data_IF_617531171189
#
_entry.id   IF_617531171189
#
_cell.length_a   1.000
_cell.length_b   1.000
_cell.length_c   1.000
_cell.angle_alpha   90.00
_cell.angle_beta   90.00
_cell.angle_gamma   90.00
#
_symmetry.space_group_name_H-M   'P 1'
#
loop_
_entity.id
_entity.type
_entity.pdbx_description
1 polymer ?
#
# COMPACT_ATOMS: atom_id res chain seq x y z
N UNK A 1 6.19 15.91 -18.35
CA UNK A 1 5.02 14.35 -18.39
C UNK A 1 5.90 13.36 -18.65
N UNK A 2 6.97 13.42 -19.70
CA UNK A 2 7.37 12.16 -19.63
C UNK A 2 8.19 10.90 -18.62
N UNK A 3 8.38 11.59 -17.19
CA UNK A 3 9.04 10.89 -16.52
C UNK A 3 8.22 9.04 -15.54
N UNK A 4 6.87 9.69 -15.58
CA UNK A 4 5.86 8.80 -14.79
C UNK A 4 5.04 7.99 -15.63
N UNK A 5 5.16 6.95 -16.25
CA UNK A 5 4.23 6.63 -17.52
C UNK A 5 2.90 6.09 -16.73
N UNK A 6 2.81 5.42 -15.50
CA UNK A 6 1.96 4.43 -15.41
C UNK A 6 0.58 5.34 -14.85
N UNK A 7 1.13 6.05 -13.91
CA UNK A 7 0.03 7.49 -12.93
C UNK A 7 0.01 8.28 -13.32
N UNK A 8 -0.86 9.64 -13.44
CA UNK A 8 -1.02 11.04 -13.80
C UNK A 8 -1.94 11.44 -12.81
N UNK A 9 -1.70 12.98 -12.57
CA UNK A 9 -2.83 13.71 -11.64
C UNK A 9 -4.11 13.86 -12.67
N UNK A 10 -5.09 13.61 -11.89
CA UNK A 10 -6.31 13.95 -12.49
C UNK A 10 -7.20 14.67 -11.90
N UNK A 11 -7.93 15.48 -12.48
CA UNK A 11 -9.27 16.03 -11.58
C UNK A 11 -9.99 14.90 -10.81
N UNK A 12 -10.45 14.83 -9.74
CA UNK A 12 -11.35 14.21 -9.36
C UNK A 12 -12.55 14.62 -10.01
N UNK A 13 -13.64 12.88 -10.35
CA UNK A 13 -15.04 13.10 -10.80
C UNK A 13 -15.77 14.09 -10.30
N UNK A 14 -16.87 14.42 -10.43
CA UNK A 14 -18.16 14.98 -9.50
C UNK A 14 -18.56 14.13 -9.25
N UNK A 15 -18.63 13.27 -8.17
CA UNK A 15 -19.25 12.24 -7.99
C UNK A 15 -19.40 12.59 -6.13
N UNK A 16 -20.01 11.77 -5.87
CA UNK A 16 -20.57 11.75 -4.06
C UNK A 16 -19.62 10.98 -3.11
N UNK A 17 -19.10 10.00 -3.57
CA UNK A 17 -17.84 9.16 -2.92
C UNK A 17 -16.34 10.34 -2.92
N UNK A 18 -16.30 10.48 -1.25
CA UNK A 18 -15.25 11.21 -0.94
C UNK A 18 -13.78 10.44 -0.96
N UNK A 19 -13.39 10.22 -1.73
CA UNK A 19 -12.05 9.85 -1.49
C UNK A 19 -11.06 11.13 -2.02
N UNK A 20 -11.23 11.69 -2.35
CA UNK A 20 -10.95 13.31 -2.49
C UNK A 20 -12.44 13.87 -2.93
N UNK A 21 -11.76 15.76 -2.72
CA UNK A 21 -13.07 16.51 -3.22
C UNK A 21 -13.38 16.61 -5.02
N UNK A 22 -14.59 16.74 -5.19
CA UNK A 22 -14.87 17.09 -6.57
C UNK A 22 -14.11 17.98 -7.32
N UNK A 23 -13.50 17.95 -8.01
CA UNK A 23 -12.40 19.33 -8.75
C UNK A 23 -11.16 19.10 -8.18
N UNK A 24 -10.62 18.63 -7.11
CA UNK A 24 -9.42 18.09 -6.32
C UNK A 24 -8.56 17.21 -7.37
N UNK A 25 -7.55 17.42 -7.33
CA UNK A 25 -6.22 16.48 -7.99
C UNK A 25 -6.18 15.42 -7.04
N UNK A 26 -5.84 13.95 -7.95
CA UNK A 26 -6.19 12.84 -7.07
C UNK A 26 -5.08 12.57 -8.34
N UNK A 27 -4.01 11.35 -7.82
CA UNK A 27 -3.36 10.34 -8.55
C UNK A 27 -4.47 9.37 -9.31
N UNK A 28 -4.31 9.12 -10.70
CA UNK A 28 -4.44 7.87 -11.04
C UNK A 28 -4.25 7.63 -12.50
N UNK A 29 -4.71 6.44 -12.81
CA UNK A 29 -4.79 5.93 -14.47
C UNK A 29 -5.92 5.44 -15.03
N UNK A 30 -6.58 6.09 -15.83
CA UNK A 30 -7.95 6.54 -16.31
C UNK A 30 -8.30 5.63 -17.31
N UNK A 31 -9.08 4.42 -17.29
CA UNK A 31 -9.40 4.00 -18.98
C UNK A 31 -11.01 4.34 -18.61
N UNK A 32 -11.09 4.52 -20.21
CA UNK A 32 -12.81 4.65 -20.70
C UNK A 32 -13.25 4.17 -21.41
N UNK A 33 -14.62 4.11 -21.75
CA UNK A 33 -15.54 4.14 -23.13
C UNK A 33 -16.82 4.41 -23.09
N UNK A 34 -16.95 5.16 -24.39
CA UNK A 34 -18.19 5.78 -24.43
C UNK A 34 -19.59 4.81 -25.08
N UNK A 35 -20.67 4.59 -24.23
CA UNK A 35 -21.75 3.78 -24.81
C UNK A 35 -23.43 4.49 -24.87
N UNK A 36 -23.90 4.24 -25.68
CA UNK A 36 -25.33 4.83 -25.82
C UNK A 36 -26.49 3.83 -25.16
N UNK A 37 -27.68 4.01 -24.05
CA UNK A 37 -28.86 3.13 -24.34
C UNK A 37 -29.83 3.91 -24.59
N UNK A 38 -30.48 2.97 -25.11
CA UNK A 38 -31.82 3.21 -25.75
C UNK A 38 -33.07 3.08 -24.84
N UNK A 39 -33.89 4.06 -24.05
CA UNK A 39 -35.14 3.55 -23.31
C UNK A 39 -36.38 3.84 -23.95
N UNK A 40 -37.45 2.83 -23.79
CA UNK A 40 -38.92 3.05 -24.48
C UNK A 40 -38.59 2.20 -25.04
N UNK A 41 -37.78 1.44 -25.84
CA UNK A 41 -37.95 0.49 -27.28
C UNK A 41 -39.48 -0.42 -27.33
N UNK A 42 -39.08 -0.99 -25.90
CA UNK A 42 -40.09 -2.06 -25.87
C UNK A 42 -41.37 -1.99 -25.34
N UNK A 43 -42.01 -0.56 -25.32
CA UNK A 43 -42.82 0.09 -25.30
C UNK A 43 -43.54 0.51 -26.02
N UNK A 44 -42.83 0.63 -27.31
CA UNK A 44 -43.16 1.92 -28.35
C UNK A 44 -44.69 1.66 -29.22
N UNK A 45 -45.28 0.39 -29.04
CA UNK A 45 -46.38 -0.15 -29.58
C UNK A 45 -47.39 0.23 -28.67
N UNK A 46 -47.22 0.51 -27.16
CA UNK A 46 -48.23 0.85 -26.31
C UNK A 46 -48.39 1.80 -25.22
N UNK A 47 -47.34 2.80 -25.49
CA UNK A 47 -47.73 4.06 -24.90
C UNK A 47 -46.74 4.97 -26.07
N UNK A 48 -47.49 5.94 -26.31
CA UNK A 48 -46.93 7.53 -27.30
C UNK A 48 -45.91 8.40 -26.52
N UNK A 49 -44.84 7.41 -25.91
CA UNK A 49 -43.15 7.98 -25.52
C UNK A 49 -42.24 7.58 -26.33
N UNK A 50 -41.85 8.58 -26.97
CA UNK A 50 -40.66 8.52 -27.48
C UNK A 50 -39.25 7.65 -26.82
N UNK A 51 -38.57 7.45 -28.02
CA UNK A 51 -37.69 6.49 -27.48
C UNK A 51 -36.51 7.54 -27.38
N UNK A 52 -35.75 7.49 -25.85
CA UNK A 52 -34.61 9.06 -25.60
C UNK A 52 -33.42 7.56 -25.72
N UNK A 53 -32.37 8.21 -26.64
CA UNK A 53 -31.35 7.77 -26.45
C UNK A 53 -30.60 8.64 -25.76
N UNK A 54 -29.79 8.18 -24.46
CA UNK A 54 -28.78 8.86 -23.73
C UNK A 54 -27.27 7.66 -23.86
N UNK A 55 -26.52 9.24 -23.85
CA UNK A 55 -24.69 8.41 -24.09
C UNK A 55 -23.98 8.61 -22.45
N UNK A 56 -23.07 7.63 -22.75
CA UNK A 56 -22.94 7.76 -20.86
C UNK A 56 -21.33 7.30 -21.03
N UNK A 57 -20.15 7.75 -20.27
CA UNK A 57 -19.22 7.32 -20.15
C UNK A 57 -18.80 6.80 -19.19
N UNK A 58 -18.42 5.93 -19.03
CA UNK A 58 -17.96 4.65 -18.48
C UNK A 58 -16.51 5.06 -18.14
N UNK A 59 -15.83 5.40 -16.81
CA UNK A 59 -14.32 5.43 -16.52
C UNK A 59 -14.48 4.49 -15.34
N UNK A 60 -13.02 3.97 -15.67
CA UNK A 60 -12.37 3.26 -14.59
C UNK A 60 -10.79 3.94 -14.28
N UNK A 61 -11.00 4.18 -13.25
CA UNK A 61 -9.56 4.97 -12.29
C UNK A 61 -8.92 4.06 -11.51
N UNK A 62 -7.97 3.41 -12.04
CA UNK A 62 -6.97 2.78 -10.97
C UNK A 62 -6.25 3.57 -10.08
N UNK A 63 -6.60 3.99 -8.88
CA UNK A 63 -6.54 4.82 -7.77
C UNK A 63 -5.45 4.30 -7.08
N UNK A 64 -3.67 4.45 -6.98
CA UNK A 64 -2.60 3.57 -6.32
C UNK A 64 -3.54 4.33 -4.52
N UNK A 65 -3.01 3.36 -3.54
CA UNK A 65 -3.08 3.78 -2.45
C UNK A 65 -2.20 5.11 -1.80
N UNK A 66 -2.84 5.88 -2.00
CA UNK A 66 -2.23 7.64 -1.68
C UNK A 66 -2.96 8.47 -0.25
N UNK A 67 -3.52 7.83 0.51
CA UNK A 67 -4.51 7.94 1.45
C UNK A 67 -3.34 8.18 2.49
N UNK A 68 -3.28 8.61 3.63
CA UNK A 68 -2.50 8.32 4.86
C UNK A 68 -2.74 7.55 5.43
N UNK A 69 -4.23 6.92 5.26
CA UNK A 69 -4.92 5.73 6.26
C UNK A 69 -5.64 5.16 4.99
N UNK A 70 -5.85 3.86 5.02
CA UNK A 70 -6.23 2.94 3.91
C UNK A 70 -6.50 1.57 4.64
N UNK A 71 -7.47 0.78 3.93
CA UNK A 71 -7.79 -0.35 4.58
C UNK A 71 -9.28 -1.11 3.76
N UNK A 72 -8.97 -2.50 3.11
CA UNK A 72 -9.87 -2.95 2.54
C UNK A 72 -10.84 -3.59 2.95
N UNK A 73 -10.60 -3.95 5.08
CA UNK A 73 -11.22 -4.03 6.29
C UNK A 73 -11.68 -3.13 7.13
N UNK A 74 -12.16 -3.62 8.26
CA UNK A 74 -12.41 -2.32 9.17
C UNK A 74 -11.44 -1.64 10.16
N UNK A 75 -11.93 -0.31 9.58
CA UNK A 75 -10.25 -0.04 10.64
C UNK A 75 -11.07 1.16 11.42
N UNK A 76 -10.49 0.96 12.67
CA UNK A 76 -10.38 2.28 14.31
C UNK A 76 -9.80 2.85 14.16
N UNK A 77 -9.71 4.42 14.58
CA UNK A 77 -8.45 5.23 14.51
C UNK A 77 -9.14 6.40 15.56
N UNK A 78 -7.94 7.05 16.30
CA UNK A 78 -7.96 7.78 17.15
C UNK A 78 -7.86 7.46 18.44
N UNK A 79 -7.86 6.05 18.78
CA UNK A 79 -7.32 5.12 20.51
C UNK A 79 -7.06 4.27 19.70
N UNK A 80 -5.66 3.87 20.81
CA UNK A 80 -4.95 2.15 20.84
C UNK A 80 -5.61 0.98 21.24
N UNK A 81 -5.16 -0.02 20.72
CA UNK A 81 -5.97 -1.40 21.59
C UNK A 81 -6.11 -0.97 23.14
N UNK A 82 -5.07 -0.22 24.03
CA UNK A 82 -5.37 -0.19 25.23
C UNK A 82 -6.45 0.66 25.58
N UNK A 83 -7.26 1.32 24.59
CA UNK A 83 -7.99 2.47 25.00
C UNK A 83 -7.49 3.79 25.33
N UNK A 84 -5.87 4.09 24.91
CA UNK A 84 -4.95 4.98 25.43
C UNK A 84 -5.73 6.15 23.99
N UNK A 85 -5.70 7.57 23.68
CA UNK A 85 -5.55 8.44 22.75
C UNK A 85 -4.18 8.65 22.20
N UNK A 86 -4.59 8.91 20.48
CA UNK A 86 -3.37 9.53 19.89
C UNK A 86 -2.78 10.45 20.46
N UNK A 87 -1.54 10.75 21.14
CA UNK A 87 -1.72 12.35 21.45
C UNK A 87 -0.70 13.08 20.03
N UNK A 88 0.17 12.14 19.59
CA UNK A 88 1.11 12.79 18.26
C UNK A 88 0.60 12.31 17.60
N UNK A 89 -0.20 12.09 16.75
CA UNK A 89 -0.49 11.53 15.60
C UNK A 89 -1.10 12.83 14.50
N UNK A 90 -0.54 13.07 13.50
CA UNK A 90 -1.18 13.99 12.21
C UNK A 90 -1.82 13.40 11.00
N UNK A 91 -2.43 14.02 10.82
CA UNK A 91 -3.17 13.19 10.00
C UNK A 91 -3.57 14.12 8.52
N UNK A 92 -2.96 14.52 7.32
CA UNK A 92 -2.40 15.19 6.32
C UNK A 92 -3.40 14.69 5.05
N UNK A 93 -4.65 14.75 4.86
CA UNK A 93 -5.35 14.10 3.67
C UNK A 93 -6.40 13.03 4.14
N UNK A 94 -7.50 12.20 3.39
CA UNK A 94 -8.27 11.75 3.72
C UNK A 94 -8.05 10.44 4.17
N UNK A 95 -8.75 9.36 4.84
CA UNK A 95 -9.05 8.28 5.20
C UNK A 95 -10.17 7.77 4.59
N UNK A 96 -9.76 5.96 4.28
CA UNK A 96 -10.77 5.26 3.59
C UNK A 96 -10.46 4.01 4.33
N UNK A 97 -11.69 3.05 4.46
CA UNK A 97 -11.74 1.96 4.66
C UNK A 97 -12.97 0.90 4.10
N UNK A 98 -12.77 -0.11 4.30
CA UNK A 98 -13.94 -0.87 4.09
C UNK A 98 -15.30 -0.41 5.29
N UNK A 99 -15.13 -0.46 6.18
CA UNK A 99 -15.65 0.20 7.39
C UNK A 99 -14.85 0.97 8.10
N UNK A 100 -15.69 2.37 8.34
CA UNK A 100 -13.92 2.93 9.47
C UNK A 100 -15.04 3.45 10.64
N UNK A 101 -14.72 2.99 12.04
CA UNK A 101 -14.81 4.24 12.92
C UNK A 101 -13.87 5.17 13.50
N UNK A 102 -14.21 6.05 14.34
CA UNK A 102 -13.14 7.06 15.11
C UNK A 102 -13.77 6.66 16.55
N UNK A 103 -12.75 6.90 17.26
CA UNK A 103 -12.54 6.74 18.83
C UNK A 103 -11.42 8.06 19.25
N UNK A 104 -12.65 8.40 20.41
CA UNK A 104 -11.94 9.40 21.07
C UNK A 104 -12.13 11.05 19.99
N UNK A 105 -11.06 11.69 19.71
CA UNK A 105 -10.51 13.00 19.37
C UNK A 105 -9.66 12.54 17.92
N UNK A 106 -10.36 12.68 16.48
CA UNK A 106 -9.84 12.34 15.68
C UNK A 106 -9.91 14.07 14.80
N UNK A 107 -8.61 14.16 13.80
CA UNK A 107 -9.49 15.37 13.20
C UNK A 107 -8.55 15.18 12.26
N UNK A 108 -8.70 15.81 11.24
CA UNK A 108 -7.93 15.73 9.72
C UNK A 108 -7.55 16.89 9.69
N UNK A 109 -6.77 17.10 9.10
CA UNK A 109 -6.20 18.75 9.01
C UNK A 109 -6.40 19.21 7.31
N UNK A 110 -6.86 18.24 6.58
CA UNK A 110 -6.86 18.70 5.32
C UNK A 110 -8.20 16.90 4.59
N UNK A 111 -8.85 16.83 3.72
CA UNK A 111 -9.18 15.84 3.22
C UNK A 111 -10.53 15.34 3.66
N UNK A 112 -11.03 13.84 3.77
CA UNK A 112 -12.48 13.34 3.87
C UNK A 112 -12.20 12.05 4.60
N UNK A 113 -13.46 11.69 4.80
CA UNK A 113 -13.98 10.61 5.49
C UNK A 113 -14.67 9.58 4.27
N UNK A 114 -13.81 8.50 4.30
CA UNK A 114 -14.80 7.48 3.22
C UNK A 114 -14.50 6.19 3.58
N UNK A 115 -15.74 5.59 3.29
CA UNK A 115 -16.20 3.96 3.33
C UNK A 115 -16.58 3.10 2.58
N UNK A 116 -16.90 2.21 2.43
CA UNK A 116 -17.12 1.43 1.20
C UNK A 116 -19.01 0.73 1.80
N UNK A 117 -18.94 0.36 3.14
CA UNK A 117 -20.09 -0.31 3.79
C UNK A 117 -20.39 0.61 5.19
N UNK A 118 -19.40 1.29 5.76
CA UNK A 118 -20.13 2.02 6.90
C UNK A 118 -19.09 2.96 7.14
N UNK A 119 -19.57 3.96 8.63
CA UNK A 119 -18.91 5.26 9.04
C UNK A 119 -19.38 5.24 10.26
N UNK A 120 -18.57 5.21 11.44
CA UNK A 120 -19.07 6.14 12.98
C UNK A 120 -18.12 6.52 13.37
N UNK A 121 -18.88 7.81 13.57
CA UNK A 121 -18.07 8.99 14.34
C UNK A 121 -18.29 9.69 15.65
N UNK A 122 -17.07 8.99 16.60
CA UNK A 122 -16.48 9.87 17.62
C UNK A 122 -17.67 11.44 17.36
N UNK A 123 -18.13 11.96 18.47
CA UNK A 123 -18.59 13.73 18.94
C UNK A 123 -17.29 14.74 18.47
N UNK A 124 -16.01 14.11 18.59
CA UNK A 124 -14.87 14.71 18.33
C UNK A 124 -13.98 14.38 17.55
N UNK A 125 -14.64 13.87 15.93
CA UNK A 125 -14.25 14.13 15.12
C UNK A 125 -14.65 15.24 14.19
N UNK A 126 -13.43 15.73 13.35
CA UNK A 126 -13.37 17.07 12.40
C UNK A 126 -12.91 17.11 10.87
N UNK A 127 -12.70 17.44 10.31
CA UNK A 127 -12.09 17.40 9.10
C UNK A 127 -12.15 19.18 9.37
N UNK A 128 -10.96 19.19 8.70
CA UNK A 128 -10.59 21.08 8.79
C UNK A 128 -10.90 21.98 9.58
N UNK A 129 -11.24 21.49 10.76
CA UNK A 129 -12.23 22.18 11.76
C UNK A 129 -13.56 21.86 12.10
N UNK A 130 -13.64 21.43 11.21
CA UNK A 130 -15.61 21.25 11.15
C UNK A 130 -15.82 19.98 11.50
N UNK A 131 -16.78 19.78 12.64
CA UNK A 131 -17.45 18.80 13.11
C UNK A 131 -18.22 17.70 11.78
N UNK A 132 -17.47 16.23 12.42
CA UNK A 132 -18.06 15.33 11.50
C UNK A 132 -19.25 14.88 12.10
N UNK A 133 -20.17 14.21 12.43
CA UNK A 133 -21.19 13.75 12.64
C UNK A 133 -21.96 12.30 12.37
N UNK A 134 -22.05 11.11 12.70
CA UNK A 134 -23.20 10.74 12.36
C UNK A 134 -24.39 10.44 11.83
N UNK A 135 -25.34 11.70 11.75
CA UNK A 135 -25.84 11.96 10.76
C UNK A 135 -25.73 12.66 9.53
N UNK A 136 -24.51 12.27 9.25
CA UNK A 136 -24.32 12.89 7.85
C UNK A 136 -24.89 12.51 6.81
N UNK A 137 -25.29 11.62 6.53
CA UNK A 137 -25.83 11.26 5.74
C UNK A 137 -27.90 10.64 6.11
N UNK A 138 -28.21 11.08 7.44
CA UNK A 138 -29.42 11.63 7.25
C UNK A 138 -30.51 11.97 6.26
N UNK A 139 -31.68 11.60 6.37
CA UNK A 139 -32.50 12.61 5.19
C UNK A 139 -33.53 13.76 6.00
N UNK A 140 -33.04 15.11 5.19
CA UNK A 140 -33.38 16.12 5.49
C UNK A 140 -32.16 16.97 5.95
N UNK A 141 -30.59 16.04 6.13
CA UNK A 141 -29.50 16.61 6.68
C UNK A 141 -28.79 16.91 4.68
N UNK A 142 -29.08 16.12 4.18
CA UNK A 142 -28.45 15.91 3.25
C UNK A 142 -29.04 17.58 1.66
N UNK A 143 -30.64 17.32 2.08
CA UNK A 143 -31.28 18.16 1.04
C UNK A 143 -30.96 19.59 1.58
N UNK A 144 -30.84 19.85 2.69
CA UNK A 144 -30.51 21.27 3.38
C UNK A 144 -29.03 21.46 3.21
N UNK A 145 -28.02 20.75 2.93
CA UNK A 145 -26.39 21.26 2.55
C UNK A 145 -26.80 21.77 1.10
N UNK A 146 -27.41 20.63 0.21
CA UNK A 146 -27.46 20.99 -1.01
C UNK A 146 -28.22 21.94 -1.37
N UNK A 147 -29.20 22.58 -0.31
CA UNK A 147 -29.96 24.01 -0.83
C UNK A 147 -29.05 24.72 -0.46
N UNK A 148 -27.83 24.43 1.19
CA UNK A 148 -26.86 25.83 1.51
C UNK A 148 -26.17 26.18 0.82
N UNK A 149 -25.34 24.97 0.63
CA UNK A 149 -23.97 24.70 -0.37
C UNK A 149 -23.92 24.52 -1.67
N UNK A 150 -25.00 24.79 -2.60
CA UNK A 150 -25.09 24.29 -3.96
C UNK A 150 -24.57 22.86 -4.29
N UNK A 151 -24.18 21.98 -3.45
CA UNK A 151 -23.69 20.34 -3.61
C UNK A 151 -23.92 19.85 -2.45
N UNK A 152 -24.35 18.52 -2.80
CA UNK A 152 -24.36 17.31 -1.48
C UNK A 152 -23.21 17.07 -1.29
N UNK A 153 -22.28 16.98 -1.80
CA UNK A 153 -21.16 17.13 -1.31
C UNK A 153 -20.69 17.52 0.26
N UNK A 154 -19.96 15.99 1.11
CA UNK A 154 -19.51 15.58 2.27
C UNK A 154 -18.35 15.60 2.89
N UNK A 155 -17.86 16.06 3.80
CA UNK A 155 -16.83 15.34 4.24
C UNK A 155 -16.34 14.36 4.99
N UNK A 156 -17.98 13.20 4.72
CA UNK A 156 -17.72 12.05 5.11
C UNK A 156 -18.58 11.34 3.85
N UNK A 157 -18.42 9.99 3.63
CA UNK A 157 -18.97 9.40 2.20
C UNK A 157 -19.08 8.08 2.52
N UNK A 158 -20.40 7.59 2.38
CA UNK A 158 -20.21 6.07 2.22
C UNK A 158 -20.89 5.31 0.80
N UNK A 159 -19.57 4.76 -0.16
CA UNK A 159 -19.97 4.45 -1.47
C UNK A 159 -21.19 3.43 -1.46
N UNK A 160 -21.73 2.65 -1.06
CA UNK A 160 -23.25 1.76 -1.04
C UNK A 160 -24.25 3.06 -0.99
N UNK A 161 -24.04 4.30 -0.64
CA UNK A 161 -25.41 5.01 -0.72
C UNK A 161 -25.22 6.14 -1.93
N UNK A 162 -24.68 5.76 -2.49
CA UNK A 162 -24.50 6.99 -4.14
C UNK A 162 -24.46 6.02 -5.18
N UNK A 163 -25.66 5.19 -5.53
CA UNK A 163 -25.55 4.67 -6.44
C UNK A 163 -25.19 4.46 -8.03
N UNK A 164 -24.04 5.41 -8.30
CA UNK A 164 -23.39 5.60 -9.50
C UNK A 164 -22.12 5.23 -9.79
N UNK A 165 -21.53 4.93 -8.26
CA UNK A 165 -19.81 4.76 -8.15
C UNK A 165 -19.78 2.99 -7.38
N UNK A 166 -18.61 2.68 -7.27
CA UNK A 166 -18.38 1.80 -7.26
C UNK A 166 -16.85 1.98 -7.08
N UNK A 167 -15.84 1.72 -5.31
CA UNK A 167 -14.76 1.71 -4.98
C UNK A 167 -14.58 0.13 -4.61
N UNK A 168 -13.55 -0.22 -5.80
CA UNK A 168 -13.07 -1.65 -5.06
C UNK A 168 -11.72 -1.46 -5.07
N UNK A 169 -11.09 -1.97 -3.50
CA UNK A 169 -9.53 -2.24 -3.88
C UNK A 169 -9.48 -3.73 -3.99
N UNK A 170 -7.97 -3.75 -4.92
CA UNK A 170 -7.30 -5.08 -5.63
C UNK A 170 -6.61 -5.83 -5.38
N UNK A 171 -6.00 -4.97 -4.00
CA UNK A 171 -4.67 -6.14 -3.42
C UNK A 171 -5.31 -6.32 -2.15
N UNK A 172 -6.06 -7.16 -1.94
CA UNK A 172 -6.52 -8.09 -0.39
C UNK A 172 -6.10 -9.10 0.03
N UNK A 173 -5.84 -9.10 1.35
CA UNK A 173 -5.54 -10.42 1.87
C UNK A 173 -3.95 -10.61 2.10
N UNK A 174 -3.76 -11.76 2.49
CA UNK A 174 -2.33 -12.62 2.68
C UNK A 174 -2.03 -13.08 1.06
N UNK A 175 -2.78 -12.93 0.04
CA UNK A 175 -2.80 -13.54 -0.94
C UNK A 175 -1.96 -12.38 -1.66
N UNK A 176 -1.77 -11.21 -1.25
CA UNK A 176 -0.77 -10.12 -2.24
C UNK A 176 0.95 -10.73 -1.45
N UNK A 177 0.94 -11.26 -0.68
CA UNK A 177 2.48 -11.63 -0.01
C UNK A 177 2.55 -12.82 -0.56
N UNK A 178 1.85 -13.61 -1.37
CA UNK A 178 2.50 -14.96 -1.75
C UNK A 178 2.29 -15.08 -3.71
N UNK A 179 3.11 -16.03 -4.20
CA UNK A 179 3.17 -16.03 -5.38
C UNK A 179 1.99 -17.57 -5.85
N UNK A 180 1.24 -16.95 -6.57
CA UNK A 180 0.51 -17.54 -7.12
C UNK A 180 0.32 -17.69 -8.64
N UNK A 181 1.21 -18.15 -9.79
CA UNK A 181 0.89 -18.00 -11.25
C UNK A 181 -0.53 -17.76 -11.64
N UNK A 182 -1.31 -17.45 -12.58
CA UNK A 182 -2.67 -17.47 -12.52
C UNK A 182 -2.27 -18.64 -14.12
N UNK A 183 -1.60 -19.57 -14.47
CA UNK A 183 -1.83 -20.42 -15.15
C UNK A 183 -1.79 -20.18 -16.64
N UNK A 184 -1.91 -20.84 -17.59
CA UNK A 184 -1.65 -20.38 -19.23
C UNK A 184 -2.12 -19.31 -19.95
N UNK A 185 -1.98 -18.36 -20.59
CA UNK A 185 -1.82 -17.41 -20.85
C UNK A 185 -2.63 -17.79 -21.94
N UNK A 186 -3.00 -18.78 -22.85
CA UNK A 186 -3.76 -19.45 -23.99
C UNK A 186 -5.35 -19.12 -23.69
N UNK A 187 -5.64 -18.59 -22.76
CA UNK A 187 -7.01 -18.54 -21.81
C UNK A 187 -7.64 -17.33 -21.98
N UNK A 188 -6.37 -16.42 -21.65
CA UNK A 188 -6.69 -15.30 -21.26
C UNK A 188 -7.26 -14.08 -22.83
N UNK A 189 -7.78 -12.77 -22.44
CA UNK A 189 -7.51 -11.82 -23.24
C UNK A 189 -6.71 -10.63 -22.43
N UNK A 190 -6.03 -10.67 -21.84
CA UNK A 190 -5.27 -9.99 -21.10
C UNK A 190 -3.74 -11.12 -21.21
N UNK A 191 -2.77 -9.97 -21.74
CA UNK A 191 -1.38 -10.63 -21.35
C UNK A 191 -0.68 -10.80 -20.19
N UNK A 192 -1.29 -9.70 -19.36
CA UNK A 192 -1.27 -10.09 -17.52
C UNK A 192 -2.32 -10.82 -16.85
N UNK A 193 -2.08 -11.70 -15.94
CA UNK A 193 -2.84 -12.63 -15.41
C UNK A 193 -3.43 -11.36 -14.50
N UNK A 194 -4.31 -11.89 -13.51
CA UNK A 194 -4.92 -10.91 -12.31
C UNK A 194 -4.20 -11.13 -11.17
N UNK A 195 -4.00 -12.07 -11.17
CA UNK A 195 -2.00 -12.57 -9.88
C UNK A 195 -1.09 -11.60 -10.03
N UNK A 196 -0.36 -11.49 -11.52
CA UNK A 196 0.11 -10.72 -11.74
C UNK A 196 0.55 -9.29 -11.92
N UNK A 197 -0.85 -8.96 -11.57
CA UNK A 197 -1.50 -7.64 -11.99
C UNK A 197 -1.74 -7.05 -10.23
N UNK A 198 -1.99 -7.95 -9.34
CA UNK A 198 -2.64 -7.46 -8.15
C UNK A 198 -2.06 -8.17 -7.27
N UNK A 199 -0.97 -8.66 -6.88
CA UNK A 199 0.01 -9.13 -6.03
C UNK A 199 1.31 -8.95 -6.02
N UNK A 200 1.86 -8.04 -5.25
CA UNK A 200 3.05 -7.36 -4.75
C UNK A 200 4.30 -8.24 -4.75
N UNK A 201 3.97 -9.88 -4.63
CA UNK A 201 4.84 -10.93 -4.73
C UNK A 201 5.10 -11.47 -6.34
N UNK A 202 3.99 -11.25 -6.75
CA UNK A 202 4.36 -11.60 -8.72
C UNK A 202 5.76 -9.96 -9.26
N UNK A 203 4.91 -8.37 -8.65
CA UNK A 203 5.64 -7.87 -9.41
C UNK A 203 6.74 -7.23 -8.89
N UNK A 204 7.23 -7.99 -7.85
CA UNK A 204 8.80 -8.04 -7.45
C UNK A 204 9.90 -8.46 -8.16
N UNK A 205 10.64 -7.43 -8.23
CA UNK A 205 11.95 -7.40 -9.51
C UNK A 205 12.82 -8.75 -9.52
N UNK A 206 13.28 -8.18 -7.84
CA UNK A 206 14.07 -9.47 -7.53
C UNK A 206 13.40 -10.38 -6.65
N UNK A 207 14.33 -11.56 -6.15
CA UNK A 207 13.79 -12.27 -5.47
C UNK A 207 15.01 -13.34 -4.48
N UNK A 208 14.66 -13.68 -3.18
CA UNK A 208 15.54 -13.63 -2.09
C UNK A 208 14.27 -15.34 -1.89
N UNK A 209 14.85 -16.39 -2.75
CA UNK A 209 14.14 -17.51 -2.23
C UNK A 209 15.23 -18.53 -1.75
N UNK A 210 14.58 -18.28 -0.46
CA UNK A 210 15.17 -20.13 0.22
C UNK A 210 15.15 -20.92 -0.60
N UNK A 211 16.49 -21.74 -0.51
CA UNK A 211 16.33 -23.28 -0.80
C UNK A 211 16.41 -24.37 -0.09
N UNK A 212 16.98 -24.21 1.02
CA UNK A 212 17.65 -25.32 2.02
C UNK A 212 17.94 -24.22 3.52
N UNK A 213 17.19 -25.13 4.50
CA UNK A 213 17.59 -24.49 5.61
C UNK A 213 18.64 -25.80 6.48
N UNK A 214 18.98 -25.01 7.50
CA UNK A 214 20.03 -26.13 8.36
C UNK A 214 19.01 -27.60 8.83
N UNK A 215 17.79 -27.09 9.19
CA UNK A 215 16.55 -28.42 9.34
C UNK A 215 15.44 -28.27 9.86
N UNK A 216 14.43 -28.73 9.84
CA UNK A 216 12.64 -28.59 9.81
C UNK A 216 12.92 -28.02 10.96
N UNK A 217 13.51 -28.27 12.48
CA UNK A 217 13.64 -27.45 13.43
C UNK A 217 13.68 -26.26 13.52
N UNK A 218 15.10 -26.01 12.90
CA UNK A 218 15.99 -24.71 13.40
C UNK A 218 15.44 -23.15 12.05
N UNK A 219 14.96 -23.70 11.24
CA UNK A 219 14.64 -22.68 9.73
C UNK A 219 15.58 -21.93 9.62
N UNK A 220 16.86 -22.03 9.93
CA UNK A 220 18.15 -20.87 9.67
C UNK A 220 18.25 -21.65 7.88
N UNK A 221 18.07 -20.53 7.10
CA UNK A 221 18.59 -20.61 5.70
C UNK A 221 20.25 -20.94 5.75
N UNK A 222 20.73 -21.66 4.47
CA UNK A 222 21.82 -22.26 4.53
C UNK A 222 22.47 -22.06 3.19
N UNK A 223 20.74 -22.05 2.12
CA UNK A 223 21.17 -22.03 0.76
C UNK A 223 19.99 -21.24 0.31
N UNK A 224 20.18 -20.22 -0.77
CA UNK A 224 19.44 -19.66 -1.26
C UNK A 224 19.39 -19.02 -2.97
N UNK A 225 18.56 -18.65 -3.44
CA UNK A 225 18.53 -18.33 -4.93
C UNK A 225 18.24 -16.62 -5.18
N UNK A 226 19.18 -15.90 -5.66
CA UNK A 226 18.65 -14.81 -5.51
C UNK A 226 18.57 -14.48 -7.00
N UNK A 227 16.86 -13.96 -7.38
CA UNK A 227 17.02 -13.75 -9.03
C UNK A 227 16.92 -12.41 -8.88
N UNK A 228 17.13 -11.32 -10.29
CA UNK A 228 17.59 -10.24 -10.44
C UNK A 228 17.02 -9.91 -11.60
N UNK A 229 16.81 -9.03 -12.60
CA UNK A 229 16.91 -8.51 -13.56
C UNK A 229 18.38 -8.71 -14.15
N UNK A 230 19.01 -8.29 -15.10
CA UNK A 230 20.07 -8.59 -15.90
C UNK A 230 19.63 -7.12 -16.75
N UNK A 231 21.07 -6.63 -17.51
CA UNK A 231 21.23 -5.52 -18.40
C UNK A 231 20.36 -6.15 -19.36
N UNK A 232 20.04 -6.72 -19.81
CA UNK A 232 19.12 -7.58 -21.13
C UNK A 232 17.28 -7.68 -21.20
N UNK A 233 17.30 -7.00 -19.52
CA UNK A 233 16.11 -6.98 -18.89
C UNK A 233 15.28 -9.03 -18.51
N UNK A 234 16.59 -9.95 -18.74
CA UNK A 234 16.11 -11.43 -18.67
C UNK A 234 15.84 -11.20 -16.96
N UNK A 235 15.40 -12.04 -16.81
CA UNK A 235 15.63 -12.67 -15.14
C UNK A 235 16.08 -13.55 -15.15
N UNK A 236 17.14 -13.41 -14.10
CA UNK A 236 18.13 -14.40 -13.81
C UNK A 236 18.67 -14.73 -12.46
N UNK A 237 19.43 -15.81 -12.32
CA UNK A 237 19.84 -16.42 -10.98
C UNK A 237 20.70 -16.46 -10.56
N UNK A 238 21.44 -16.76 -9.28
CA UNK A 238 22.96 -17.38 -8.90
C UNK A 238 22.34 -18.05 -7.27
N UNK A 239 22.88 -19.05 -7.56
CA UNK A 239 23.05 -19.90 -5.90
C UNK A 239 23.94 -19.43 -5.25
N UNK A 240 23.57 -19.17 -4.05
CA UNK A 240 24.57 -19.07 -2.87
C UNK A 240 24.50 -19.84 -1.57
N UNK A 241 25.23 -20.51 -1.14
CA UNK A 241 25.55 -21.61 -0.09
C UNK A 241 26.63 -21.33 0.53
N UNK A 242 25.76 -21.15 2.09
CA UNK A 242 27.26 -20.81 3.61
C UNK A 242 27.63 -21.60 3.27
N UNK A 243 29.02 -21.25 3.67
CA UNK A 243 30.63 -22.16 3.33
C UNK A 243 31.37 -21.70 2.24
N UNK A 244 30.61 -21.68 1.15
CA UNK A 244 31.17 -21.79 -0.08
C UNK A 244 31.05 -20.54 -0.70
N UNK A 245 30.17 -19.65 -1.01
CA UNK A 245 30.16 -18.53 -1.78
C UNK A 245 28.91 -17.09 -1.29
N UNK A 246 28.55 -17.89 0.49
CA UNK A 246 27.79 -16.72 0.75
C UNK A 246 28.62 -16.82 2.13
N UNK A 247 29.33 -15.40 2.25
CA UNK A 247 30.34 -15.29 3.97
C UNK A 247 29.55 -14.88 4.69
N UNK A 248 29.95 -15.67 5.72
CA UNK A 248 29.38 -14.71 7.06
C UNK A 248 29.90 -13.22 7.11
N UNK A 249 29.71 -12.69 8.87
CA UNK A 249 29.80 -11.32 8.24
C UNK A 249 31.54 -10.93 8.68
N UNK A 250 31.80 -12.26 9.48
CA UNK A 250 33.87 -12.61 9.65
C UNK A 250 34.17 -12.77 8.59
N UNK A 251 33.67 -13.24 7.45
CA UNK A 251 34.91 -14.01 6.55
C UNK A 251 35.01 -12.54 5.52
N UNK A 252 35.70 -13.01 4.66
CA UNK A 252 36.17 -11.77 3.77
C UNK A 252 35.23 -11.64 3.00
N UNK A 253 34.43 -10.65 2.29
CA UNK A 253 33.20 -10.08 1.68
C UNK A 253 32.90 -10.29 2.33
N UNK A 254 32.03 -10.65 3.72
CA UNK A 254 30.94 -10.44 4.46
C UNK A 254 30.25 -9.23 5.04
N UNK A 255 31.13 -8.14 5.18
CA UNK A 255 30.85 -7.25 5.32
C UNK A 255 30.28 -6.40 4.16
N UNK A 256 30.44 -6.56 2.78
CA UNK A 256 29.73 -6.13 1.52
C UNK A 256 28.63 -6.79 1.43
N UNK A 257 28.35 -7.84 1.88
CA UNK A 257 27.33 -8.64 1.14
C UNK A 257 26.19 -8.48 1.94
N UNK A 258 24.76 -8.22 1.14
CA UNK A 258 23.86 -7.81 1.21
C UNK A 258 22.76 -8.58 2.19
N UNK A 259 22.85 -10.10 2.31
CA UNK A 259 22.59 -11.40 2.60
C UNK A 259 23.31 -11.67 3.70
N UNK A 260 22.06 -11.60 5.46
CA UNK A 260 22.74 -12.47 6.48
C UNK A 260 21.84 -13.24 6.86
N UNK A 261 22.30 -14.08 7.47
CA UNK A 261 21.53 -15.11 8.53
C UNK A 261 22.13 -14.62 10.06
N UNK A 262 20.83 -14.60 10.56
CA UNK A 262 21.03 -14.60 12.47
C UNK A 262 19.82 -14.71 13.41
N UNK A 263 20.27 -15.26 14.34
CA UNK A 263 19.35 -15.14 15.57
C UNK A 263 19.62 -13.82 16.21
N UNK A 264 18.06 -13.08 16.29
CA UNK A 264 18.13 -12.21 16.80
C UNK A 264 17.75 -12.10 18.14
N UNK A 265 18.45 -11.13 19.24
CA UNK A 265 18.20 -10.86 20.60
C UNK A 265 17.61 -11.99 21.21
N UNK A 266 15.66 -11.56 20.70
CA UNK A 266 14.86 -11.98 20.44
C UNK A 266 14.51 -13.22 20.51
N UNK A 267 15.96 -13.95 20.21
CA UNK A 267 15.74 -15.75 19.91
C UNK A 267 15.36 -16.25 19.00
N UNK A 268 14.74 -15.02 17.53
CA UNK A 268 14.09 -15.60 16.56
C UNK A 268 14.93 -15.86 15.57
N UNK A 269 14.97 -16.43 14.62
CA UNK A 269 15.98 -16.76 13.46
C UNK A 269 15.27 -16.05 12.55
N UNK A 270 16.33 -15.38 11.72
CA UNK A 270 16.18 -14.25 10.61
C UNK A 270 17.31 -14.32 9.60
N UNK A 271 16.63 -13.59 8.29
CA UNK A 271 17.08 -13.08 7.19
C UNK A 271 17.19 -11.72 7.55
N UNK A 272 18.89 -11.45 7.60
CA UNK A 272 19.34 -9.74 7.25
C UNK A 272 19.27 -9.96 6.01
N UNK A 273 18.15 -8.10 6.02
CA UNK A 273 18.76 -7.70 4.61
C UNK A 273 19.14 -5.95 4.99
N UNK A 274 20.38 -5.71 3.96
CA UNK A 274 21.37 -4.83 4.20
C UNK A 274 20.89 -3.82 2.58
N UNK A 275 19.95 -2.98 2.89
CA UNK A 275 19.83 -2.11 1.58
C UNK A 275 20.60 -1.51 1.17
N UNK A 276 22.05 -0.33 2.69
CA UNK A 276 22.81 0.20 1.99
C UNK A 276 24.02 -1.01 0.57
N UNK A 277 23.79 -2.25 1.09
CA UNK A 277 25.19 -2.71 0.46
C UNK A 277 24.43 -3.32 -0.61
N UNK A 278 23.09 -3.03 -1.24
CA UNK A 278 22.53 -3.80 -2.28
C UNK A 278 23.30 -3.50 -3.54
N UNK A 279 23.19 -1.94 -3.94
CA UNK A 279 23.65 -1.08 -4.67
C UNK A 279 24.80 -1.72 -5.65
N UNK A 280 25.83 -1.41 -3.94
CA UNK A 280 27.00 -2.27 -4.69
C UNK A 280 26.95 -3.38 -4.88
N UNK A 281 26.10 -4.54 -4.62
CA UNK A 281 25.91 -6.26 -4.75
C UNK A 281 25.86 -5.79 -6.04
N UNK A 282 24.71 -5.59 -6.59
CA UNK A 282 24.29 -5.69 -7.81
C UNK A 282 25.48 -4.79 -9.19
N UNK A 283 25.93 -4.14 -8.58
CA UNK A 283 27.23 -3.73 -9.66
C UNK A 283 27.84 -5.37 -9.70
N UNK A 284 28.36 -5.31 -8.80
CA UNK A 284 29.42 -6.87 -8.50
C UNK A 284 29.62 -7.86 -9.08
N UNK A 285 27.91 -8.11 -9.23
CA UNK A 285 27.55 -9.30 -10.47
C UNK A 285 27.75 -8.87 -11.50
N UNK A 286 27.95 -7.89 -12.21
CA UNK A 286 28.70 -7.46 -13.43
C UNK A 286 27.67 -7.65 -14.56
N UNK A 287 26.19 -8.36 -14.20
CA UNK A 287 25.49 -8.86 -15.29
C UNK A 287 23.93 -8.35 -14.97
N UNK A 288 24.04 -7.86 -13.65
CA UNK A 288 22.96 -7.12 -13.62
C UNK A 288 22.47 -5.85 -13.39
N UNK A 289 21.09 -5.55 -13.81
CA UNK A 289 20.64 -4.34 -14.25
C UNK A 289 20.74 -3.23 -12.67
N UNK A 290 20.57 -2.41 -12.97
CA UNK A 290 21.18 -1.45 -11.41
C UNK A 290 19.64 -1.12 -10.59
N UNK A 291 20.11 -0.64 -9.66
CA UNK A 291 18.43 -0.56 -9.03
C UNK A 291 17.51 0.21 -9.43
N UNK A 292 17.74 1.11 -10.26
CA UNK A 292 16.83 1.64 -11.17
C UNK A 292 15.62 0.47 -11.30
N UNK A 293 16.12 -0.79 -11.93
CA UNK A 293 15.49 -1.35 -12.38
C UNK A 293 15.10 -2.93 -11.19
N UNK A 294 16.10 -3.15 -10.82
CA UNK A 294 16.11 -3.89 -9.65
C UNK A 294 15.64 -3.54 -8.62
N UNK A 295 14.29 -2.47 -8.31
CA UNK A 295 14.17 -1.30 -7.60
C UNK A 295 12.92 -2.26 -6.61
N UNK A 296 12.80 -3.84 -6.07
CA UNK A 296 12.19 -4.57 -5.08
C UNK A 296 12.39 -5.95 -5.21
N UNK A 297 12.55 -6.19 -4.10
CA UNK A 297 12.41 -7.28 -3.47
C UNK A 297 11.52 -8.63 -2.86
N UNK A 298 11.53 -9.93 -3.31
CA UNK A 298 10.44 -10.53 -2.87
C UNK A 298 11.07 -11.46 -1.73
N UNK A 299 11.06 -11.69 -0.80
CA UNK A 299 11.68 -12.91 0.53
C UNK A 299 10.97 -13.39 1.09
N UNK A 300 10.91 -15.26 0.62
CA UNK A 300 10.04 -15.87 1.12
C UNK A 300 11.05 -17.46 1.02
N UNK A 301 9.92 -18.25 1.95
CA UNK A 301 10.41 -19.06 1.89
C UNK A 301 10.40 -20.53 0.59
N UNK A 302 11.14 -21.20 -0.20
CA UNK A 302 10.68 -22.31 -1.06
C UNK A 302 9.64 -23.53 -0.37
N UNK A 303 8.62 -23.53 -0.38
CA UNK A 303 7.53 -24.59 0.67
C UNK A 303 7.78 -25.76 0.00
N UNK A 304 7.81 -26.24 -1.25
CA UNK A 304 8.21 -27.59 -1.44
C UNK A 304 10.08 -28.28 -1.71
N UNK A 305 10.48 -26.96 -0.74
CA UNK A 305 12.01 -27.71 -0.56
C UNK A 305 11.70 -28.90 1.04
N UNK A 306 12.71 -29.87 1.23
CA UNK A 306 12.52 -30.90 2.44
C UNK A 306 12.87 -30.01 3.45
N UNK A 307 13.30 -29.51 4.03
CA UNK A 307 13.84 -29.14 5.15
C UNK A 307 13.33 -27.77 5.43
N UNK A 308 12.48 -26.88 4.02
CA UNK A 308 11.50 -26.01 4.37
C UNK A 308 10.25 -25.91 5.25
N UNK A 309 9.99 -25.33 6.39
CA UNK A 309 8.75 -25.54 6.44
C UNK A 309 8.00 -23.93 6.24
N UNK A 310 6.72 -23.84 5.68
CA UNK A 310 5.64 -22.91 5.29
C UNK A 310 5.43 -22.30 6.65
N UNK A 311 5.79 -20.81 6.10
CA UNK A 311 5.85 -19.96 7.46
C UNK A 311 4.14 -19.73 7.93
N UNK A 312 3.48 -19.68 9.33
CA UNK A 312 2.34 -19.50 9.29
C UNK A 312 1.96 -17.83 9.26
N UNK A 313 0.56 -17.63 8.81
CA UNK A 313 0.08 -16.29 9.07
C UNK A 313 -1.12 -15.89 9.95
N UNK A 314 -1.06 -15.52 11.06
CA UNK A 314 0.05 -14.84 12.03
C UNK A 314 1.26 -15.71 12.40
N UNK A 315 2.07 -14.87 12.34
CA UNK A 315 3.42 -15.42 12.30
C UNK A 315 4.11 -16.12 14.30
N UNK A 316 4.19 -17.64 14.26
CA UNK A 316 4.77 -18.40 15.58
C UNK A 316 6.10 -17.93 15.56
N UNK A 317 6.63 -18.24 17.21
CA UNK A 317 7.61 -18.11 17.38
C UNK A 317 9.19 -18.97 16.76
N UNK A 318 8.75 -19.95 15.80
CA UNK A 318 9.33 -20.75 15.20
C UNK A 318 9.68 -20.65 13.85
N UNK A 319 8.61 -20.01 13.59
CA UNK A 319 9.10 -19.09 11.77
C UNK A 319 10.05 -18.24 11.79
N UNK A 320 10.88 -18.52 10.67
CA UNK A 320 11.96 -17.66 10.12
C UNK A 320 10.92 -16.22 9.95
N UNK A 321 11.96 -15.12 10.26
CA UNK A 321 11.44 -13.48 9.91
C UNK A 321 12.51 -13.05 9.00
N UNK A 322 12.15 -11.74 8.80
CA UNK A 322 13.07 -10.95 7.82
C UNK A 322 13.36 -9.61 8.59
N UNK A 323 14.69 -9.25 8.73
CA UNK A 323 15.43 -8.08 9.58
C UNK A 323 15.91 -7.47 8.56
N UNK A 324 15.30 -6.18 8.39
CA UNK A 324 15.70 -4.93 7.49
C UNK A 324 16.65 -4.10 8.26
N UNK A 325 17.86 -3.64 7.46
CA UNK A 325 19.00 -3.09 8.28
C UNK A 325 19.63 -2.18 7.08
N UNK A 326 20.29 -1.26 8.16
CA UNK A 326 21.43 -0.49 7.23
C UNK A 326 20.50 0.54 5.88
N UNK A 327 19.25 0.88 6.22
CA UNK A 327 18.31 1.63 5.61
C UNK A 327 18.09 2.96 5.59
N UNK A 328 18.42 3.89 6.45
CA UNK A 328 18.94 5.12 6.51
C UNK A 328 18.68 5.98 5.64
N UNK A 329 19.90 5.86 4.74
CA UNK A 329 20.07 6.42 3.36
C UNK A 329 19.64 5.69 2.17
N UNK A 330 18.48 6.06 1.82
CA UNK A 330 18.07 5.51 0.57
C UNK A 330 18.30 6.34 -0.88
N UNK A 331 18.97 7.14 -0.62
CA UNK A 331 19.17 7.94 -1.58
C UNK A 331 19.27 7.57 -3.00
N UNK A 332 20.02 6.23 -2.96
CA UNK A 332 20.69 5.48 -4.32
C UNK A 332 19.45 4.88 -5.06
N UNK A 333 18.13 4.91 -4.62
CA UNK A 333 16.97 4.33 -5.16
C UNK A 333 16.38 5.48 -5.43
N UNK A 334 17.21 6.28 -6.36
CA UNK A 334 16.11 7.32 -7.32
C UNK A 334 14.41 6.87 -8.23
N UNK A 335 14.51 5.89 -7.92
CA UNK A 335 12.88 4.95 -8.50
C UNK A 335 12.28 4.56 -7.52
N UNK A 336 12.27 4.65 -6.38
CA UNK A 336 12.06 3.85 -5.00
C UNK A 336 12.43 2.49 -4.89
N UNK A 337 12.17 1.89 -3.56
CA UNK A 337 11.99 0.96 -3.40
C UNK A 337 11.19 0.19 -2.64
N UNK A 338 10.95 -1.33 -2.99
CA UNK A 338 9.37 -1.99 -2.11
C UNK A 338 10.63 -3.29 -1.91
N UNK A 339 10.09 -3.69 -0.52
CA UNK A 339 10.45 -5.30 0.33
C UNK A 339 8.34 -5.84 0.36
N UNK A 340 8.52 -7.01 0.02
CA UNK A 340 7.50 -7.66 0.14
C UNK A 340 8.29 -8.68 0.67
N UNK A 341 7.67 -9.32 1.87
CA UNK A 341 7.65 -10.87 1.99
C UNK A 341 6.14 -11.41 2.88
N UNK A 342 6.28 -12.92 2.64
CA UNK A 342 5.25 -13.56 3.73
C UNK A 342 5.75 -14.10 5.03
N UNK A 343 7.02 -13.67 5.44
CA UNK A 343 7.60 -13.79 6.75
C UNK A 343 7.27 -12.63 7.70
N UNK A 344 7.12 -12.68 8.87
CA UNK A 344 6.83 -11.61 10.06
C UNK A 344 8.59 -10.72 9.21
N UNK A 345 8.19 -9.33 9.75
CA UNK A 345 9.20 -8.01 8.98
C UNK A 345 9.69 -7.51 10.60
N UNK A 346 11.02 -7.38 10.98
CA UNK A 346 11.31 -6.29 12.05
C UNK A 346 12.42 -5.32 11.21
N UNK A 347 12.19 -4.34 11.20
CA UNK A 347 12.69 -2.74 11.19
C UNK A 347 13.97 -2.45 11.94
N UNK A 348 14.85 -3.25 11.98
CA UNK A 348 15.96 -3.55 13.05
C UNK A 348 16.84 -1.94 13.20
N UNK A 349 16.56 -1.01 12.30
CA UNK A 349 17.14 0.82 12.40
C UNK A 349 16.14 1.35 11.99
N UNK A 350 16.88 2.65 12.09
CA UNK A 350 16.51 4.03 11.16
C UNK A 350 16.06 3.31 9.54
N UNK A 351 15.27 3.96 9.03
CA UNK A 351 14.84 3.79 7.83
C UNK A 351 14.31 4.66 6.83
N UNK A 352 14.99 5.28 6.01
CA UNK A 352 14.62 6.07 4.67
C UNK A 352 14.99 8.13 5.24
N UNK A 353 15.58 8.24 6.28
CA UNK A 353 16.29 9.08 7.03
C UNK A 353 16.70 10.58 5.96
N UNK A 354 17.12 9.88 5.19
CA UNK A 354 17.77 11.33 4.57
C UNK A 354 17.23 11.55 3.19
N UNK A 355 16.91 13.00 3.10
CA UNK A 355 16.13 13.68 1.82
C UNK A 355 17.11 13.87 1.20
N UNK A 356 16.66 13.74 -0.23
CA UNK A 356 17.08 14.14 -1.45
C UNK A 356 16.27 14.91 -2.41
N UNK A 357 17.14 15.99 -2.98
CA UNK A 357 16.17 16.67 -3.75
C UNK A 357 15.04 16.01 -4.92
N UNK A 358 13.67 16.80 -4.94
CA UNK A 358 12.76 16.15 -5.38
C UNK A 358 13.10 15.93 -6.72
N UNK A 359 12.60 15.13 -7.83
CA UNK A 359 12.90 14.41 -9.31
C UNK A 359 12.10 15.56 -10.09
N UNK A 360 13.17 16.92 -10.64
CA UNK A 360 12.46 17.54 -11.78
C UNK A 360 11.44 17.00 -12.42
N UNK A 361 10.25 18.13 -12.55
CA UNK A 361 8.62 18.12 -13.08
C UNK A 361 8.14 16.67 -12.40
N UNK A 362 8.02 16.56 -10.79
CA UNK A 362 7.58 15.99 -10.00
C UNK A 362 6.49 16.70 -9.88
N UNK A 363 6.38 17.94 -10.08
CA UNK A 363 5.28 18.58 -9.41
C UNK A 363 5.16 18.49 -7.80
N UNK A 364 6.75 18.56 -6.67
CA UNK A 364 6.37 18.50 -5.78
C UNK A 364 7.43 20.04 -5.58
N UNK A 365 6.69 20.82 -4.90
CA UNK A 365 7.29 22.46 -4.65
C UNK A 365 9.00 21.98 -4.29
N UNK A 366 9.67 23.42 -4.95
CA UNK A 366 11.13 23.46 -5.01
C UNK A 366 11.30 23.67 -2.93
N UNK A 367 12.69 22.68 -2.73
CA UNK A 367 12.80 23.06 -0.65
C UNK A 367 11.97 22.14 0.06
N UNK A 368 11.04 21.40 -0.52
CA UNK A 368 10.22 20.86 -0.03
C UNK A 368 10.94 19.46 0.00
N UNK A 369 11.06 18.67 1.72
CA UNK A 369 11.82 17.42 1.43
C UNK A 369 11.15 16.04 1.47
N UNK A 370 12.01 15.99 0.05
CA UNK A 370 11.39 14.86 -0.34
C UNK A 370 12.65 13.39 0.23
N UNK A 371 11.78 11.86 0.28
CA UNK A 371 12.35 10.81 0.26
C UNK A 371 12.23 10.00 -0.47
N UNK A 372 13.22 9.20 -1.36
CA UNK A 372 13.01 8.28 -1.99
C UNK A 372 11.81 7.09 -1.96
N UNK A 373 10.72 7.03 -2.36
CA UNK A 373 9.81 6.09 -1.70
C UNK A 373 9.77 4.88 -1.63
N UNK A 374 9.65 4.17 -0.72
CA UNK A 374 9.30 2.97 0.37
C UNK A 374 8.20 2.64 0.61
N UNK A 375 8.23 1.29 0.22
CA UNK A 375 7.36 0.39 1.19
C UNK A 375 7.21 -1.23 1.35
N UNK A 376 6.81 -1.39 2.13
CA UNK A 376 6.96 -2.27 3.27
C UNK A 376 6.33 -3.17 3.25
N UNK A 377 6.18 -4.49 2.54
CA UNK A 377 4.51 -5.26 2.71
C UNK A 377 4.91 -6.95 3.89
N UNK A 378 4.22 -7.04 4.52
CA UNK A 378 4.44 -8.67 5.46
C UNK A 378 3.54 -8.59 6.08
N UNK A 379 3.13 -9.80 6.19
CA UNK A 379 1.93 -9.97 7.10
C UNK A 379 2.25 -9.78 8.36
N UNK A 380 3.34 -9.13 9.35
CA UNK A 380 3.22 -8.23 10.64
C UNK A 380 4.32 -7.29 10.53
N UNK A 381 4.75 -6.76 11.14
CA UNK A 381 5.97 -5.24 10.52
C UNK A 381 6.06 -5.25 12.39
N UNK A 382 7.48 -5.07 12.86
CA UNK A 382 8.07 -5.05 14.04
C UNK A 382 8.74 -4.06 14.20
N UNK A 383 8.70 -3.32 15.09
CA UNK A 383 9.99 -2.23 15.31
C UNK A 383 11.30 -2.33 16.31
N UNK A 384 12.35 -2.53 16.37
CA UNK A 384 13.84 -2.75 16.73
C UNK A 384 13.34 -4.38 16.35
N UNK A 385 14.96 -5.01 17.04
CA UNK A 385 15.21 -6.75 17.01
C UNK A 385 15.17 -6.85 18.63
N UNK A 386 15.38 -6.04 19.73
CA UNK A 386 15.95 -6.25 20.85
C UNK A 386 14.78 -6.61 21.76
N UNK A 387 14.98 -7.37 22.69
CA UNK A 387 13.50 -7.73 24.18
C UNK A 387 13.18 -6.47 24.57
N UNK A 388 14.11 -5.05 24.94
CA UNK A 388 12.76 -4.22 24.98
C UNK A 388 13.56 -2.90 24.45
N UNK A 389 12.33 -2.08 24.40
CA UNK A 389 12.09 -1.29 23.06
C UNK A 389 11.81 0.02 23.79
N UNK A 390 13.16 1.08 24.63
CA UNK A 390 12.66 2.01 24.37
C UNK A 390 13.15 3.72 23.45
N UNK A 391 12.55 3.00 22.30
CA UNK A 391 13.14 3.95 21.19
C UNK A 391 12.18 4.69 20.51
N UNK A 392 11.99 6.17 20.68
CA UNK A 392 10.71 6.84 20.21
C UNK A 392 10.61 5.72 18.57
N UNK A 393 9.64 5.90 17.98
CA UNK A 393 9.36 5.62 16.34
C UNK A 393 8.24 6.51 16.03
N UNK A 394 8.98 7.47 15.34
CA UNK A 394 8.95 8.85 14.34
C UNK A 394 8.69 8.07 13.36
N UNK A 395 7.12 7.98 12.94
CA UNK A 395 6.34 7.68 11.23
C UNK A 395 6.11 8.89 10.49
N UNK A 396 6.54 8.92 9.32
CA UNK A 396 5.89 9.72 8.41
C UNK A 396 5.99 9.14 7.10
N UNK A 397 4.41 9.16 6.64
CA UNK A 397 3.98 8.60 5.21
C UNK A 397 2.39 8.24 5.34
N UNK A 398 2.49 7.00 5.14
CA UNK A 398 1.06 5.94 4.88
C UNK A 398 1.31 4.91 5.46
N UNK A 399 -0.18 4.92 6.22
CA UNK A 399 -0.18 3.00 6.73
C UNK A 399 -1.19 2.63 6.45
N UNK A 400 -1.54 1.38 5.38
CA UNK A 400 -2.45 0.42 5.39
C UNK A 400 -2.05 -0.28 5.48
N UNK A 401 -3.35 -1.10 5.52
CA UNK A 401 -3.88 -2.82 5.62
C UNK A 401 -4.34 -3.43 4.78
N UNK A 402 -3.83 -5.09 4.67
CA UNK A 402 -4.16 -5.64 3.75
C UNK A 402 -5.53 -6.75 4.36
N UNK A 403 -5.70 -6.47 5.14
CA UNK A 403 -6.91 -6.87 6.04
C UNK A 403 -8.06 -6.99 5.42
N UNK A 404 -9.19 -7.98 5.22
CA UNK A 404 -10.35 -8.06 4.63
C UNK A 404 -11.36 -8.37 6.12
N UNK A 405 -10.96 -8.58 7.15
CA UNK A 405 -11.98 -8.77 8.37
C UNK A 405 -12.93 -7.16 8.82
N UNK A 406 -14.18 -7.62 8.26
CA UNK A 406 -15.14 -6.60 9.35
C UNK A 406 -15.81 -6.40 10.36
N UNK A 407 -15.07 -7.70 10.84
CA UNK A 407 -15.43 -8.04 12.57
C UNK A 407 -14.71 -7.39 13.39
N UNK A 408 -12.89 -7.63 13.21
CA UNK A 408 -11.71 -6.67 13.71
C UNK A 408 -11.08 -6.01 13.11
N UNK A 409 -11.68 -4.78 13.74
CA UNK A 409 -10.78 -3.55 13.78
C UNK A 409 -9.41 -3.58 13.77
N UNK A 410 -8.56 -3.04 12.61
CA UNK A 410 -7.06 -2.80 12.25
C UNK A 410 -7.09 -1.26 12.66
N UNK A 411 -6.11 -1.43 13.58
CA UNK A 411 -5.67 0.06 14.37
C UNK A 411 -4.12 0.55 13.97
N UNK A 412 -4.23 1.35 12.88
CA UNK A 412 -3.29 1.56 12.64
C UNK A 412 -1.94 1.76 13.31
N UNK A 413 -1.91 2.56 14.18
CA UNK A 413 -0.95 3.21 15.32
C UNK A 413 -0.51 2.18 16.74
N UNK A 414 -1.33 1.18 16.31
CA UNK A 414 -1.09 -0.60 17.09
C UNK A 414 0.30 -1.14 16.82
N UNK A 415 1.57 -0.31 17.38
CA UNK A 415 2.81 -0.31 16.64
C UNK A 415 3.58 -1.62 17.55
N UNK A 416 4.11 -2.76 17.65
CA UNK A 416 4.93 -3.42 18.13
C UNK A 416 6.25 -3.78 18.37
N UNK A 417 6.87 -4.00 19.47
CA UNK A 417 8.17 -4.01 19.42
C UNK A 417 8.80 -5.48 18.65
N UNK A 418 9.88 -5.52 18.78
CA UNK A 418 10.63 -6.75 18.93
C UNK A 418 10.12 -8.23 19.92
N UNK A 419 10.24 -8.00 20.67
CA UNK A 419 9.49 -8.57 22.15
C UNK A 419 8.16 -8.84 21.41
N UNK A 420 7.21 -8.75 21.02
CA UNK A 420 5.85 -8.71 20.85
C UNK A 420 5.04 -7.73 21.74
N UNK A 421 5.72 -6.86 22.41
CA UNK A 421 4.63 -5.40 23.35
C UNK A 421 4.73 -4.74 22.32
N UNK A 422 3.68 -4.10 23.12
CA UNK A 422 2.67 -3.06 22.41
C UNK A 422 3.41 -1.86 23.09
N UNK A 423 4.09 -1.02 21.56
CA UNK A 423 5.26 0.22 21.69
C UNK A 423 4.25 1.32 22.60
N UNK A 424 4.99 1.68 23.43
CA UNK A 424 4.12 2.68 24.56
C UNK A 424 3.31 3.32 23.61
N UNK A 425 2.01 4.04 23.39
CA UNK A 425 1.88 5.72 22.55
C UNK A 425 2.27 6.79 22.95
N UNK A 426 3.51 7.10 24.20
CA UNK A 426 3.84 8.46 24.66
C UNK A 426 4.65 8.46 23.85
N UNK A 427 5.71 6.83 22.87
CA UNK A 427 6.93 6.77 22.26
C UNK A 427 6.40 7.06 20.28
N UNK A 428 5.13 7.14 20.05
CA UNK A 428 4.90 6.98 18.87
C UNK A 428 4.45 8.57 18.27
N UNK A 429 5.23 8.97 17.58
CA UNK A 429 4.78 10.05 16.27
C UNK A 429 4.64 9.96 15.52
N UNK A 430 3.84 10.33 14.67
CA UNK A 430 3.21 9.73 13.28
C UNK A 430 2.62 11.08 12.87
N UNK A 431 3.21 11.19 11.34
CA UNK A 431 2.78 12.32 10.53
C UNK A 431 2.77 11.87 9.08
N UNK A 432 1.06 11.45 9.38
CA UNK A 432 0.55 11.20 8.00
C UNK A 432 0.21 11.68 6.73
N UNK A 433 0.46 11.69 5.50
CA UNK A 433 0.31 11.99 4.47
C UNK A 433 0.09 11.88 2.96
N UNK A 434 -0.87 12.26 2.29
CA UNK A 434 -1.52 12.00 1.01
C UNK A 434 -0.40 12.27 0.34
N UNK A 435 -0.19 11.23 -0.60
CA UNK A 435 1.02 11.10 -1.78
C UNK A 435 0.25 12.35 -2.70
N UNK A 436 0.78 13.18 -3.16
CA UNK A 436 0.46 13.93 -4.20
C UNK A 436 0.78 14.05 -5.80
N UNK A 437 2.08 13.35 -5.72
CA UNK A 437 2.64 13.46 -7.41
C UNK A 437 2.92 11.72 -7.24
N UNK A 438 3.47 11.51 -8.73
CA UNK A 438 3.76 9.99 -9.30
C UNK A 438 4.95 9.65 -8.35
N UNK A 439 5.77 10.71 -8.26
CA UNK A 439 7.16 10.55 -8.03
C UNK A 439 7.29 10.14 -6.42
N UNK A 440 5.91 9.83 -5.77
CA UNK A 440 6.16 9.52 -4.58
C UNK A 440 5.76 8.64 -4.00
N UNK A 441 5.46 7.70 -5.69
CA UNK A 441 4.80 6.59 -5.39
C UNK A 441 5.89 4.96 -5.59
N UNK A 442 5.90 4.21 -4.53
CA UNK A 442 6.63 3.26 -4.57
C UNK A 442 6.56 2.46 -5.43
N UNK A 443 7.46 0.98 -6.01
CA UNK A 443 7.57 0.62 -7.36
C UNK A 443 6.19 -0.39 -7.24
N UNK A 444 6.30 -0.97 -5.75
CA UNK A 444 5.09 -1.72 -5.43
C UNK A 444 4.04 -1.00 -4.77
N UNK A 445 2.83 -0.60 -5.05
CA UNK A 445 1.68 -0.43 -3.97
C UNK A 445 0.58 -0.74 -4.11
N UNK A 446 -0.71 -0.70 -3.17
CA UNK A 446 -1.65 -1.05 -3.39
C UNK A 446 -2.77 -0.23 -4.33
N UNK A 447 -3.85 -0.97 -4.62
CA UNK A 447 -4.54 -0.22 -5.71
C UNK A 447 -6.01 -0.28 -5.54
N UNK A 448 -6.58 0.32 -6.31
CA UNK A 448 -7.99 0.69 -5.89
C UNK A 448 -8.25 0.91 -7.31
N UNK A 449 -10.10 0.18 -7.89
CA UNK A 449 -10.59 0.72 -9.00
C UNK A 449 -11.58 1.81 -8.50
N UNK A 450 -11.66 3.26 -8.84
CA UNK A 450 -13.32 3.70 -8.68
C UNK A 450 -13.57 4.02 -10.25
N UNK A 451 -14.86 3.39 -10.30
CA UNK A 451 -16.19 3.09 -10.98
C UNK A 451 -16.27 3.96 -11.68
N UNK A 452 -16.97 5.05 -12.51
CA UNK A 452 -18.15 5.74 -12.76
C UNK A 452 -18.74 5.76 -14.06
N UNK A 453 -19.94 6.21 -13.50
CA UNK A 453 -20.86 5.78 -14.51
C UNK A 453 -21.40 7.47 -14.88
N UNK A 454 -21.01 8.70 -16.43
CA UNK A 454 -21.38 9.95 -16.37
C UNK A 454 -22.60 9.59 -17.29
N UNK A 455 -23.68 10.46 -17.42
CA UNK A 455 -24.50 10.85 -18.73
C UNK A 455 -24.10 12.44 -19.13
N UNK A 456 -23.47 11.89 -20.82
CA UNK A 456 -23.07 12.89 -21.50
C UNK A 456 -24.42 13.90 -21.58
N UNK A 457 -23.95 14.68 -21.34
CA UNK A 457 -25.42 15.76 -22.23
C UNK A 457 -24.89 16.79 -22.82
N UNK A 458 -25.03 16.12 -24.29
CA UNK A 458 -25.06 17.01 -25.21
C UNK A 458 -25.77 18.44 -25.12
N UNK A 459 -25.01 19.42 -24.91
CA UNK A 459 -25.34 20.56 -24.86
C UNK A 459 -26.30 21.31 -25.94
N UNK A 460 -26.91 22.11 -25.40
CA UNK A 460 -28.16 22.66 -26.50
C UNK A 460 -27.54 23.29 -27.81
N UNK A 461 -27.40 22.52 -28.95
CA UNK A 461 -27.61 23.26 -29.93
C UNK A 461 -28.08 24.22 -30.26
N UNK A 462 -27.10 25.58 -29.92
CA UNK A 462 -27.72 27.09 -30.62
C UNK A 462 -27.69 26.90 -32.25
#
# INVERSE_FOLDING_TARGET
PSDYPLYNQYTYPNIRFGYARPGDPFLAKRNWWVFSLRFGGNNQGDVAVPTIRKNYLLSIYEVPSQLPMSSAGFMSVGRHADGTAWNQAQLSGGVFADRLQTEGTVALTAGLFSARTGLDFSDSTSVAGVNVANNFDAMGVRELRQASNGSDFHDASVGGNVGRVAFIPLNQGNDFLIRSGDGSNGSRISPTGWNDYTRGAEQAKMWFRVWEMASTALQIPIQFRFYYQNTSGARVYRTFTRGYNWPTPSETGGDAFPFQTETLPIGRNAITVHLDLLPAFLLALGDAADVSVNNSIYLFPQNNRPTVVPPSVPSIASDPAVSVRGGSDMSAYTTGFSVVSNLRMYIGESLNTVPVTPPSGSGIPAGEEYFPPISLFAPEKRFGETAFFEHPVEFTGQVSSLNTDDTVAFRPLDLRSGSDDTVSPGLIEADLKMIQSPAELPPIHLMNWLVTIEEIHQGPQN
#
